data_IF_069851684483
#
_entry.id   IF_069851684483
#
_cell.length_a   1.000
_cell.length_b   1.000
_cell.length_c   1.000
_cell.angle_alpha   90.00
_cell.angle_beta   90.00
_cell.angle_gamma   90.00
#
_symmetry.space_group_name_H-M   'P 1'
#
loop_
_entity.id
_entity.type
_entity.pdbx_description
1 polymer ?
#
# COMPACT_ATOMS: atom_id res chain seq x y z
N UNK A 1 -10.67 -9.59 2.94
CA UNK A 1 -10.07 -8.17 2.37
C UNK A 1 -9.40 -7.42 3.95
N UNK A 2 -8.21 -6.93 3.03
CA UNK A 2 -7.82 -5.70 4.67
C UNK A 2 -8.80 -5.14 5.21
N UNK A 3 -8.75 -4.82 6.38
CA UNK A 3 -9.93 -3.73 6.78
C UNK A 3 -9.12 -2.10 6.89
N UNK A 4 -9.88 -1.37 6.13
CA UNK A 4 -9.65 0.37 6.09
C UNK A 4 -9.89 0.89 7.36
N UNK A 5 -9.09 1.65 8.23
CA UNK A 5 -9.07 2.40 9.39
C UNK A 5 -8.97 3.87 8.58
N UNK A 6 -9.73 5.04 9.25
CA UNK A 6 -9.36 6.04 9.10
C UNK A 6 -8.85 7.02 9.78
N UNK A 7 -7.84 7.77 10.11
CA UNK A 7 -7.99 8.48 11.11
C UNK A 7 -8.29 10.15 11.18
N UNK A 8 -9.39 10.68 11.82
CA UNK A 8 -10.14 11.85 11.37
C UNK A 8 -9.65 11.95 12.99
N UNK A 9 -9.45 13.51 12.55
CA UNK A 9 -9.64 14.74 13.74
C UNK A 9 -9.28 16.40 14.05
N UNK A 10 -9.33 16.84 14.77
CA UNK A 10 -8.59 18.35 14.13
C UNK A 10 -7.21 18.06 14.29
N UNK A 11 -6.56 19.34 13.71
CA UNK A 11 -5.01 19.63 13.63
C UNK A 11 -4.24 19.62 15.16
N UNK A 12 -3.58 18.98 15.13
CA UNK A 12 -2.24 18.68 16.36
C UNK A 12 -3.09 17.67 17.17
N UNK A 13 -4.18 16.94 17.51
CA UNK A 13 -4.55 16.28 17.93
C UNK A 13 -3.81 14.72 18.29
N UNK A 14 -2.54 14.71 17.20
CA UNK A 14 -1.74 13.48 17.45
C UNK A 14 -2.06 12.57 16.35
N UNK A 15 -2.78 12.96 15.68
CA UNK A 15 -3.68 11.81 14.39
C UNK A 15 -1.93 11.66 13.53
N UNK A 16 -1.04 11.76 12.91
CA UNK A 16 0.32 11.51 12.68
C UNK A 16 1.14 10.50 13.37
N UNK A 17 1.17 10.98 14.58
CA UNK A 17 1.57 10.05 15.77
C UNK A 17 1.08 9.14 16.09
N UNK A 18 -0.30 8.66 16.00
CA UNK A 18 -1.34 7.36 15.52
C UNK A 18 -0.59 6.62 14.74
N UNK A 19 -0.99 7.28 13.23
CA UNK A 19 -0.55 6.51 12.45
C UNK A 19 0.98 6.39 12.08
N UNK A 20 2.09 6.87 12.67
CA UNK A 20 3.13 6.37 12.86
C UNK A 20 3.69 5.33 13.66
N UNK A 21 2.47 5.04 14.85
CA UNK A 21 2.95 4.25 15.77
C UNK A 21 2.17 3.08 14.71
N UNK A 22 1.48 3.13 14.76
CA UNK A 22 0.34 1.75 13.98
C UNK A 22 1.01 1.48 12.84
N UNK A 23 1.88 2.18 12.02
CA UNK A 23 2.64 1.34 10.74
C UNK A 23 3.47 1.13 10.86
N UNK A 24 4.31 1.63 12.19
CA UNK A 24 5.44 1.08 12.74
C UNK A 24 5.96 0.17 13.53
N UNK A 25 5.31 -0.90 13.09
CA UNK A 25 5.45 -2.25 13.78
C UNK A 25 6.68 -2.64 12.89
N UNK A 26 7.64 -3.38 14.08
CA UNK A 26 9.02 -3.73 13.83
C UNK A 26 9.04 -4.73 12.35
N UNK A 27 8.12 -5.03 11.97
CA UNK A 27 7.92 -5.89 10.55
C UNK A 27 7.58 -4.65 8.99
N UNK A 28 7.24 -3.56 9.35
CA UNK A 28 7.07 -2.90 8.34
C UNK A 28 8.47 -2.51 7.86
N UNK A 29 9.63 -2.85 6.88
CA UNK A 29 10.83 -2.39 6.38
C UNK A 29 10.07 -1.28 5.94
N UNK A 30 10.48 -0.31 6.66
CA UNK A 30 10.44 0.61 6.11
C UNK A 30 11.82 1.18 5.02
N UNK A 31 11.57 1.24 3.75
CA UNK A 31 12.90 1.44 2.96
C UNK A 31 12.89 2.82 2.43
N UNK A 32 13.82 3.58 3.20
CA UNK A 32 14.10 4.95 2.62
C UNK A 32 14.92 5.42 1.82
N UNK A 33 13.81 5.40 1.07
CA UNK A 33 13.72 5.86 -0.58
C UNK A 33 13.87 7.09 -0.60
N UNK A 34 14.73 8.13 -1.21
CA UNK A 34 15.12 9.15 -1.24
C UNK A 34 14.39 9.31 -2.40
N UNK A 35 13.22 10.17 -2.12
CA UNK A 35 12.54 10.61 -2.89
C UNK A 35 10.77 10.41 -2.65
N UNK A 36 10.36 9.76 -1.47
CA UNK A 36 9.52 9.48 -1.08
C UNK A 36 9.46 10.86 0.04
N UNK A 37 8.23 11.43 0.07
CA UNK A 37 7.74 12.53 0.85
C UNK A 37 7.91 12.33 2.27
N UNK A 38 7.85 12.87 3.30
CA UNK A 38 7.58 12.56 5.24
C UNK A 38 5.92 12.35 4.90
N UNK A 39 5.03 12.95 4.12
CA UNK A 39 4.10 12.99 4.05
C UNK A 39 3.03 12.09 3.51
N UNK A 40 2.79 10.57 4.49
CA UNK A 40 2.17 9.71 4.31
C UNK A 40 0.66 9.25 4.61
N UNK A 41 -0.13 9.62 3.79
CA UNK A 41 -1.51 9.66 4.70
C UNK A 41 -2.09 8.09 4.26
N UNK A 42 -1.33 7.02 4.03
CA UNK A 42 -1.94 6.12 4.32
C UNK A 42 -0.88 4.89 4.25
N UNK A 43 -1.03 3.70 5.14
CA UNK A 43 0.24 2.76 5.40
C UNK A 43 -0.61 1.49 5.97
N UNK A 44 0.22 0.27 5.75
CA UNK A 44 -0.11 -0.72 6.08
C UNK A 44 0.53 -0.92 7.86
N UNK A 45 -0.66 -1.92 8.56
CA UNK A 45 -0.32 -1.59 10.27
C UNK A 45 -0.64 -3.12 10.13
N UNK A 46 -0.49 -3.59 11.25
CA UNK A 46 -0.66 -5.07 11.78
C UNK A 46 -1.57 -5.35 13.10
N UNK A 47 -2.49 -5.98 13.62
CA UNK A 47 -2.67 -6.37 15.10
C UNK A 47 -2.62 -7.71 15.07
N UNK A 48 -2.14 -8.32 16.07
CA UNK A 48 -1.94 -10.20 15.50
C UNK A 48 -1.68 -10.48 14.50
N UNK A 49 -2.59 -11.49 13.91
CA UNK A 49 -3.01 -12.07 12.89
C UNK A 49 -3.43 -10.94 11.52
N UNK A 50 -3.72 -10.13 11.93
CA UNK A 50 -4.56 -9.31 10.99
C UNK A 50 -3.89 -8.23 10.30
N UNK A 51 -4.18 -7.77 9.36
CA UNK A 51 -3.04 -6.97 8.49
C UNK A 51 -4.60 -5.47 8.07
N UNK A 52 -4.40 -4.55 8.21
CA UNK A 52 -5.62 -3.49 8.12
C UNK A 52 -4.53 -2.02 7.55
N UNK A 53 -5.29 -1.18 6.37
CA UNK A 53 -4.93 -0.44 6.46
C UNK A 53 -5.10 0.80 6.87
N UNK A 54 -4.32 1.89 7.33
CA UNK A 54 -4.27 2.89 8.34
C UNK A 54 -4.63 3.77 7.15
N UNK A 55 -5.26 5.32 7.16
CA UNK A 55 -5.72 6.39 6.28
C UNK A 55 -5.69 7.57 7.26
N UNK A 56 -4.64 8.46 7.38
CA UNK A 56 -4.31 10.01 7.62
C UNK A 56 -4.66 10.25 6.90
N UNK A 57 -6.55 11.04 7.23
CA UNK A 57 -6.74 12.20 6.60
C UNK A 57 -6.32 13.71 6.37
N UNK A 58 -5.44 13.63 7.54
CA UNK A 58 -4.71 15.17 7.65
C UNK A 58 -5.35 15.96 9.02
N UNK A 59 -5.18 17.18 8.81
CA UNK A 59 -6.26 17.97 9.56
C UNK A 59 -7.92 18.47 8.74
N UNK A 60 -8.62 17.74 9.48
CA UNK A 60 -10.17 17.62 8.66
C UNK A 60 -10.98 18.93 9.11
N UNK A 61 -10.75 20.10 8.36
CA UNK A 61 -11.78 21.07 8.37
C UNK A 61 -13.05 21.10 7.06
N UNK A 62 -14.17 20.80 8.01
CA UNK A 62 -15.38 20.37 7.51
C UNK A 62 -15.78 21.69 6.61
N UNK A 63 -15.63 22.95 6.74
CA UNK A 63 -15.99 24.01 6.29
C UNK A 63 -14.96 25.15 5.37
N UNK A 64 -13.87 24.52 4.65
CA UNK A 64 -12.87 24.67 4.31
C UNK A 64 -14.02 25.13 2.27
N UNK A 65 -13.88 26.45 2.02
CA UNK A 65 -14.82 27.21 1.48
C UNK A 65 -13.95 27.22 -0.14
N UNK A 66 -12.96 27.33 0.06
CA UNK A 66 -12.01 28.15 -1.00
C UNK A 66 -10.43 27.33 -1.18
N UNK A 67 -10.20 27.42 -2.48
CA UNK A 67 -9.47 27.11 -3.20
C UNK A 67 -9.03 25.10 -3.10
N UNK A 68 -7.98 25.41 -2.61
CA UNK A 68 -6.93 23.76 -2.64
C UNK A 68 -7.71 23.11 -1.22
N UNK A 69 -7.67 23.76 -0.25
CA UNK A 69 -8.45 23.33 0.97
C UNK A 69 -10.07 22.47 1.20
N UNK A 70 -10.68 22.88 -0.18
CA UNK A 70 -12.19 22.64 -0.71
C UNK A 70 -11.98 21.44 -1.13
N UNK A 71 -10.66 20.66 -2.43
CA UNK A 71 -10.75 19.55 -2.71
C UNK A 71 -10.10 19.09 -1.79
N UNK A 72 -8.94 19.37 -0.79
CA UNK A 72 -8.62 18.34 0.45
C UNK A 72 -9.58 17.89 1.52
N UNK A 73 -10.67 18.84 1.31
CA UNK A 73 -11.80 18.12 2.68
C UNK A 73 -12.73 17.49 1.66
N UNK A 74 -13.12 17.56 0.46
CA UNK A 74 -13.38 15.92 -0.54
C UNK A 74 -12.92 15.15 -0.75
N UNK A 75 -11.68 15.14 -0.43
CA UNK A 75 -10.62 13.46 -0.80
C UNK A 75 -11.25 13.16 0.43
N UNK A 76 -10.83 13.87 1.74
CA UNK A 76 -10.70 13.58 3.42
C UNK A 76 -12.63 12.54 3.91
N UNK A 77 -13.11 13.61 3.06
CA UNK A 77 -14.41 13.05 3.10
C UNK A 77 -15.05 12.01 2.51
N UNK A 78 -14.12 11.77 1.58
CA UNK A 78 -14.40 10.84 0.57
C UNK A 78 -13.31 9.46 1.33
N UNK A 79 -12.79 9.69 1.66
CA UNK A 79 -11.87 8.51 2.58
C UNK A 79 -12.69 7.81 3.51
N UNK A 80 -13.42 8.65 4.14
CA UNK A 80 -14.18 8.54 6.07
C UNK A 80 -15.01 7.90 5.40
N UNK A 81 -16.15 8.21 4.36
CA UNK A 81 -16.91 7.48 3.78
C UNK A 81 -16.81 6.21 3.35
N UNK A 82 -15.48 5.73 2.89
CA UNK A 82 -15.17 4.67 1.87
C UNK A 82 -14.25 3.47 3.61
N UNK A 83 -13.78 4.24 4.39
CA UNK A 83 -13.42 3.83 5.65
C UNK A 83 -14.12 2.45 6.41
N UNK A 84 -14.11 1.32 6.84
CA UNK A 84 -14.63 0.38 7.18
C UNK A 84 -15.01 0.30 8.88
N UNK A 85 -13.92 1.49 9.23
CA UNK A 85 -14.23 1.96 10.28
C UNK A 85 -13.66 3.36 10.87
N UNK A 86 -13.71 4.12 12.03
CA UNK A 86 -13.12 5.77 12.23
C UNK A 86 -12.34 5.69 13.28
N UNK A 87 -11.12 6.32 13.68
CA UNK A 87 -10.62 6.47 14.55
C UNK A 87 -10.79 8.01 14.88
N UNK A 88 -11.99 8.89 15.68
CA UNK A 88 -11.82 9.99 15.63
C UNK A 88 -11.27 10.46 17.01
N UNK A 89 -9.92 11.33 16.46
CA UNK A 89 -8.90 11.23 17.76
C UNK A 89 -9.34 12.95 17.81
N UNK A 90 -9.22 12.93 19.38
CA UNK A 90 -9.83 14.30 20.65
C UNK A 90 -8.41 14.51 21.26
N UNK A 91 -8.39 15.35 21.50
CA UNK A 91 -7.22 16.13 22.64
C UNK A 91 -7.38 15.71 24.04
N UNK A 92 -7.16 14.65 24.87
CA UNK A 92 -7.69 15.04 26.50
C UNK A 92 -7.03 15.94 26.74
N UNK A 93 -6.39 16.41 26.88
CA UNK A 93 -6.01 17.62 28.01
C UNK A 93 -6.82 18.73 27.41
N UNK A 94 -6.73 18.99 25.98
CA UNK A 94 -7.35 19.88 25.71
C UNK A 94 -8.96 20.10 25.49
N UNK A 95 -9.54 19.31 25.70
CA UNK A 95 -10.89 19.43 25.73
C UNK A 95 -11.32 19.09 24.64
N UNK A 96 -13.05 19.06 24.58
CA UNK A 96 -13.68 19.13 23.29
C UNK A 96 -13.98 20.63 22.68
N UNK A 97 -13.60 21.00 21.54
CA UNK A 97 -13.70 21.98 20.92
C UNK A 97 -15.27 21.79 20.06
N UNK A 98 -15.70 23.23 19.70
CA UNK A 98 -16.79 23.36 18.53
C UNK A 98 -16.45 22.68 17.31
N UNK A 99 -15.20 23.02 16.97
CA UNK A 99 -14.61 21.85 16.06
C UNK A 99 -14.51 20.01 16.45
N UNK A 100 -14.45 19.99 16.63
CA UNK A 100 -15.09 18.65 17.54
C UNK A 100 -16.10 17.97 17.72
N UNK A 101 -17.36 18.97 17.83
CA UNK A 101 -18.47 18.81 17.59
C UNK A 101 -18.96 18.74 16.05
N UNK A 102 -18.88 19.53 15.24
CA UNK A 102 -19.04 19.49 13.97
C UNK A 102 -18.59 18.15 13.08
N UNK A 103 -16.86 17.65 13.75
CA UNK A 103 -16.40 15.92 13.37
C UNK A 103 -17.27 15.30 13.52
N UNK A 104 -18.25 15.04 14.65
CA UNK A 104 -18.75 14.20 15.36
C UNK A 104 -20.06 13.98 14.48
N UNK A 105 -20.79 15.21 14.49
CA UNK A 105 -22.10 15.57 13.77
C UNK A 105 -22.34 14.85 12.45
N UNK A 106 -20.83 15.08 11.48
CA UNK A 106 -20.70 14.93 10.41
C UNK A 106 -20.75 13.36 10.42
N UNK A 107 -19.97 12.50 11.58
CA UNK A 107 -19.13 11.20 11.39
C UNK A 107 -20.95 10.46 11.83
N UNK A 108 -21.83 10.47 12.49
CA UNK A 108 -23.04 10.31 13.01
C UNK A 108 -24.06 10.61 12.04
N UNK A 109 -24.04 11.71 11.04
CA UNK A 109 -24.90 11.42 9.71
C UNK A 109 -24.29 10.44 8.81
N UNK A 110 -23.26 9.85 8.79
CA UNK A 110 -22.52 9.29 7.58
C UNK A 110 -23.17 8.02 8.59
N UNK A 111 -23.50 7.35 9.47
CA UNK A 111 -23.35 6.13 10.40
C UNK A 111 -22.40 5.23 10.07
N UNK A 112 -21.05 5.86 10.36
CA UNK A 112 -20.03 4.84 10.03
C UNK A 112 -19.45 4.49 11.44
N UNK A 113 -19.14 3.22 12.00
CA UNK A 113 -18.47 2.76 12.87
C UNK A 113 -17.40 3.62 13.52
N UNK A 114 -17.90 4.37 14.57
CA UNK A 114 -16.66 4.96 14.81
C UNK A 114 -16.49 5.20 16.09
N UNK A 115 -15.21 5.07 16.59
CA UNK A 115 -14.40 5.03 17.74
C UNK A 115 -13.80 6.68 18.72
N UNK A 116 -14.26 7.01 19.29
CA UNK A 116 -13.44 8.26 20.20
C UNK A 116 -12.17 7.72 21.00
N UNK A 117 -11.03 8.27 20.05
CA UNK A 117 -9.85 8.32 20.73
C UNK A 117 -9.73 9.18 21.36
N UNK A 118 -9.33 9.54 22.63
CA UNK A 118 -8.48 10.50 23.64
C UNK A 118 -7.31 10.22 23.43
N UNK A 119 -6.82 11.28 22.84
CA UNK A 119 -5.25 10.84 22.61
C UNK A 119 -4.32 11.94 23.53
N UNK A 120 -3.19 11.51 23.99
CA UNK A 120 -2.04 12.62 25.27
C UNK A 120 -2.96 12.38 26.82
N UNK A 121 -3.40 11.38 26.91
CA UNK A 121 -3.73 10.72 28.30
C UNK A 121 -3.16 10.30 29.04
N UNK A 122 -1.73 10.42 28.68
CA UNK A 122 -0.78 10.04 29.99
C UNK A 122 -1.09 10.82 31.22
N UNK A 123 -0.63 9.77 32.37
CA UNK A 123 -1.04 10.64 33.93
C UNK A 123 -2.48 10.94 34.00
N UNK A 124 -3.71 10.50 33.09
CA UNK A 124 -4.63 10.98 33.39
C UNK A 124 -5.51 9.11 33.84
N UNK A 125 -6.27 9.46 35.15
CA UNK A 125 -7.07 8.13 35.48
C UNK A 125 -8.24 8.76 34.93
N UNK A 126 -9.06 6.87 34.27
CA UNK A 126 -10.22 7.61 33.45
C UNK A 126 -11.43 7.89 33.96
N UNK A 127 -11.79 7.65 35.50
CA UNK A 127 -13.22 8.26 36.04
C UNK A 127 -13.82 9.13 36.09
N UNK A 128 -12.79 10.56 35.92
CA UNK A 128 -13.73 11.66 35.72
C UNK A 128 -13.04 12.59 34.57
N UNK A 129 -12.03 12.40 33.67
CA UNK A 129 -11.19 13.40 33.18
C UNK A 129 -11.96 13.48 31.48
N UNK A 130 -12.72 12.35 31.13
CA UNK A 130 -13.29 12.16 29.89
C UNK A 130 -14.79 11.94 29.80
N UNK A 131 -15.41 12.62 30.66
CA UNK A 131 -16.61 12.44 30.64
C UNK A 131 -17.44 13.75 29.33
N UNK A 132 -16.49 14.84 29.39
CA UNK A 132 -16.95 15.67 28.10
C UNK A 132 -17.05 15.01 26.57
N UNK A 133 -15.69 14.20 26.52
CA UNK A 133 -16.32 13.28 25.03
C UNK A 133 -17.05 12.45 24.71
N UNK A 134 -18.37 12.01 26.19
CA UNK A 134 -19.27 11.11 25.49
C UNK A 134 -20.61 12.04 24.85
N UNK A 135 -20.19 13.45 25.40
CA UNK A 135 -21.39 14.45 24.53
C UNK A 135 -20.76 14.43 22.84
N UNK A 136 -20.07 14.03 22.63
CA UNK A 136 -19.70 13.81 21.19
C UNK A 136 -20.89 12.28 20.54
N UNK A 137 -21.74 11.64 21.42
CA UNK A 137 -22.27 10.99 21.10
C UNK A 137 -22.02 9.90 20.32
N UNK A 138 -20.53 8.93 19.90
CA UNK A 138 -20.08 8.31 19.59
C UNK A 138 -19.78 6.93 19.90
N UNK A 139 -20.33 6.68 21.18
CA UNK A 139 -20.40 5.89 22.05
C UNK A 139 -18.84 5.77 22.82
N UNK A 140 -18.55 4.58 23.05
CA UNK A 140 -17.08 4.53 24.14
C UNK A 140 -15.56 5.32 24.24
N UNK A 141 -15.55 5.88 24.98
CA UNK A 141 -14.32 7.19 24.65
C UNK A 141 -12.77 6.28 25.34
N UNK A 142 -11.93 5.88 23.86
CA UNK A 142 -11.04 5.00 24.39
C UNK A 142 -9.50 6.35 24.67
N UNK A 143 -9.53 6.16 25.96
CA UNK A 143 -7.78 6.37 25.92
C UNK A 143 -6.22 6.52 25.90
N UNK A 144 -5.69 6.98 24.87
CA UNK A 144 -3.94 6.05 24.39
C UNK A 144 -3.54 7.72 24.77
N UNK A 145 -2.54 7.47 25.19
CA UNK A 145 -0.82 7.93 24.53
C UNK A 145 -0.22 7.39 23.19
N UNK A 146 -0.77 7.96 22.48
CA UNK A 146 0.27 7.77 21.23
C UNK A 146 2.01 7.73 20.76
N UNK A 147 2.51 8.75 21.65
CA UNK A 147 3.51 8.96 22.24
C UNK A 147 4.24 7.78 22.66
N UNK A 148 3.51 7.44 23.92
CA UNK A 148 4.29 6.60 24.54
C UNK A 148 4.19 5.23 24.50
N UNK A 149 3.06 5.22 23.39
CA UNK A 149 2.45 3.51 23.28
C UNK A 149 1.45 2.87 24.01
N UNK A 150 0.72 3.77 25.17
CA UNK A 150 0.04 3.29 26.18
C UNK A 150 -1.43 3.27 25.29
N UNK A 151 -2.52 2.30 25.77
CA UNK A 151 -3.64 2.20 25.53
C UNK A 151 -3.85 1.62 24.05
N UNK A 152 -2.45 1.16 23.22
CA UNK A 152 -2.63 1.38 21.59
C UNK A 152 -3.37 -0.40 21.37
N UNK A 153 -2.95 -1.03 22.03
CA UNK A 153 -2.85 -2.62 22.33
C UNK A 153 -4.35 -2.63 22.48
N UNK A 154 -5.34 -2.18 23.20
CA UNK A 154 -6.92 -2.02 24.02
C UNK A 154 -7.57 -1.51 22.89
N UNK A 155 -7.60 -0.22 22.60
CA UNK A 155 -7.81 0.54 20.70
C UNK A 155 -7.94 -0.48 19.75
N UNK A 156 -6.73 -1.23 19.53
CA UNK A 156 -7.08 -1.90 18.20
C UNK A 156 -7.54 -2.98 18.46
N UNK A 157 -7.67 -3.87 19.59
CA UNK A 157 -8.77 -4.81 20.06
C UNK A 157 -10.20 -5.17 19.84
N UNK A 158 -10.17 -3.80 20.52
CA UNK A 158 -11.96 -3.14 20.03
C UNK A 158 -12.07 -3.11 18.58
N UNK A 159 -10.95 -1.74 18.26
CA UNK A 159 -11.36 -1.82 16.64
C UNK A 159 -11.22 -3.13 15.95
N UNK A 160 -10.41 -3.88 15.72
CA UNK A 160 -10.61 -4.81 15.15
C UNK A 160 -11.54 -6.47 15.69
N UNK A 161 -12.09 -6.23 16.49
CA UNK A 161 -13.38 -7.10 17.22
C UNK A 161 -14.81 -7.53 16.04
N UNK A 162 -15.12 -6.49 15.54
CA UNK A 162 -15.41 -6.98 14.27
C UNK A 162 -15.40 -7.33 13.14
N UNK A 163 -14.04 -7.49 13.01
CA UNK A 163 -13.12 -7.74 11.56
C UNK A 163 -12.58 -9.41 11.98
N UNK A 164 -12.94 -9.28 13.06
CA UNK A 164 -12.18 -11.44 13.31
C UNK A 164 -12.77 -12.14 12.33
N UNK A 165 -11.70 -12.90 11.94
CA UNK A 165 -12.31 -13.96 10.86
C UNK A 165 -13.40 -15.36 11.61
N UNK A 166 -14.51 -14.94 10.83
CA UNK A 166 -15.33 -16.14 11.28
C UNK A 166 -14.34 -17.31 11.00
N UNK A 167 -14.33 -18.11 12.60
CA UNK A 167 -13.60 -19.47 12.50
C UNK A 167 -14.21 -20.63 11.67
N UNK A 168 -15.00 -20.51 11.20
CA UNK A 168 -16.13 -21.47 10.27
C UNK A 168 -16.42 -20.89 8.88
N UNK A 169 -15.63 -19.45 8.43
CA UNK A 169 -15.87 -19.46 7.08
C UNK A 169 -15.36 -20.53 6.05
N UNK A 170 -15.37 -20.63 5.18
CA UNK A 170 -15.16 -21.82 4.48
C UNK A 170 -13.59 -21.13 4.11
N UNK A 171 -12.47 -21.11 3.50
CA UNK A 171 -11.64 -20.43 3.27
C UNK A 171 -12.35 -19.63 1.92
N UNK A 172 -11.04 -18.86 1.56
CA UNK A 172 -11.47 -18.01 0.65
C UNK A 172 -11.42 -18.78 -1.30
N UNK A 173 -12.50 -19.54 -1.24
CA UNK A 173 -12.78 -20.08 -2.55
C UNK A 173 -11.57 -19.52 -3.80
N UNK A 174 -10.55 -20.05 -4.26
CA UNK A 174 -10.25 -19.91 -5.02
C UNK A 174 -10.61 -20.24 -6.06
N UNK A 175 -11.85 -19.47 -6.50
CA UNK A 175 -12.25 -19.81 -8.03
C UNK A 175 -11.67 -20.06 -8.82
N UNK A 176 -10.36 -19.59 -9.34
CA UNK A 176 -9.37 -19.47 -10.53
C UNK A 176 -8.23 -20.19 -10.15
N UNK A 177 -7.72 -21.20 -9.72
CA UNK A 177 -6.35 -21.46 -8.95
C UNK A 177 -5.11 -20.85 -10.47
N UNK A 178 -4.59 -20.45 -9.79
CA UNK A 178 -3.54 -19.93 -11.23
C UNK A 178 -3.89 -18.77 -11.59
N UNK A 179 -4.73 -17.95 -11.85
CA UNK A 179 -5.20 -16.95 -12.37
C UNK A 179 -4.48 -15.47 -11.95
N UNK A 180 -3.73 -14.62 -12.95
CA UNK A 180 -3.25 -13.69 -12.57
C UNK A 180 -4.15 -12.61 -12.16
N UNK A 181 -4.09 -12.14 -10.58
CA UNK A 181 -4.94 -11.02 -9.60
C UNK A 181 -4.06 -9.66 -10.48
N UNK A 182 -4.68 -8.79 -11.51
CA UNK A 182 -4.47 -7.73 -12.05
C UNK A 182 -5.68 -6.39 -11.10
N UNK A 183 -4.45 -5.50 -10.76
CA UNK A 183 -5.56 -4.17 -10.36
C UNK A 183 -4.43 -3.46 -11.54
N UNK A 184 -5.40 -2.07 -11.71
CA UNK A 184 -5.03 -0.83 -12.33
C UNK A 184 -5.05 0.01 -11.64
N UNK A 185 -3.87 0.75 -11.29
CA UNK A 185 -3.64 1.78 -10.75
C UNK A 185 -3.31 3.03 -10.89
N UNK A 186 -3.59 4.29 -10.48
CA UNK A 186 -3.06 5.54 -10.61
C UNK A 186 -4.39 6.58 -10.76
N UNK A 187 -3.87 8.25 -10.69
CA UNK A 187 -4.70 9.25 -10.37
C UNK A 187 -6.21 8.92 -11.43
N UNK A 188 -6.87 9.61 -11.14
CA UNK A 188 -8.29 10.02 -11.79
C UNK A 188 -7.88 10.55 -13.14
N UNK A 189 -8.79 10.21 -13.87
CA UNK A 189 -8.28 10.74 -15.53
C UNK A 189 -7.28 9.98 -16.39
N UNK A 190 -6.25 9.23 -15.22
CA UNK A 190 -5.03 8.83 -16.55
C UNK A 190 -5.04 8.26 -17.15
N UNK A 191 -6.99 7.58 -17.64
CA UNK A 191 -6.74 6.84 -18.86
C UNK A 191 -7.37 4.97 -18.47
N UNK A 192 -7.97 4.69 -16.60
CA UNK A 192 -8.02 3.46 -16.90
C UNK A 192 -9.15 2.90 -17.00
N UNK A 193 -10.12 3.60 -16.92
CA UNK A 193 -11.27 3.23 -17.67
C UNK A 193 -10.97 2.94 -19.00
N UNK A 194 -10.57 3.94 -19.90
CA UNK A 194 -10.41 3.66 -21.01
C UNK A 194 -9.29 2.51 -21.43
N UNK A 195 -8.21 2.25 -20.59
CA UNK A 195 -7.75 1.47 -21.11
C UNK A 195 -8.33 -0.35 -20.94
N UNK A 196 -9.03 -0.20 -19.59
CA UNK A 196 -9.97 -1.49 -19.24
C UNK A 196 -10.74 -1.77 -20.44
N UNK A 197 -11.65 -0.59 -21.29
CA UNK A 197 -12.80 -0.96 -22.35
C UNK A 197 -11.99 -1.27 -23.11
N UNK A 198 -11.05 -0.57 -23.36
CA UNK A 198 -10.16 -0.97 -24.97
C UNK A 198 -9.86 -2.39 -24.80
N UNK A 199 -9.18 -2.77 -23.76
CA UNK A 199 -8.71 -4.13 -22.97
C UNK A 199 -9.77 -5.61 -23.66
N UNK A 200 -11.43 -5.00 -22.26
CA UNK A 200 -12.35 -6.07 -22.85
C UNK A 200 -13.27 -5.55 -24.27
N UNK A 201 -12.79 -4.77 -25.03
CA UNK A 201 -13.10 -4.78 -26.12
C UNK A 201 -12.52 -5.64 -27.36
N UNK A 202 -11.36 -6.31 -26.51
CA UNK A 202 -10.77 -6.97 -28.19
C UNK A 202 -11.21 -8.27 -28.27
N UNK A 203 -11.32 -8.68 -29.07
CA UNK A 203 -12.03 -10.17 -29.65
C UNK A 203 -10.78 -11.03 -29.11
N UNK A 204 -9.80 -10.81 -28.68
CA UNK A 204 -8.75 -11.94 -27.97
C UNK A 204 -9.11 -12.15 -26.58
N UNK A 205 -9.61 -11.28 -25.93
CA UNK A 205 -10.31 -11.63 -24.32
C UNK A 205 -11.30 -12.22 -24.49
N UNK A 206 -11.52 -13.34 -23.66
CA UNK A 206 -12.62 -13.91 -23.77
C UNK A 206 -12.94 -14.02 -22.21
N UNK A 207 -14.04 -12.84 -21.84
CA UNK A 207 -14.65 -12.69 -20.53
C UNK A 207 -15.78 -13.74 -20.16
N UNK A 208 -15.62 -13.94 -18.41
CA UNK A 208 -16.69 -15.13 -18.13
C UNK A 208 -17.52 -14.32 -17.62
N UNK A 209 -18.74 -14.49 -17.60
CA UNK A 209 -19.80 -14.50 -16.39
C UNK A 209 -19.94 -15.43 -15.79
N UNK A 210 -19.41 -15.72 -14.79
CA UNK A 210 -19.78 -16.70 -13.75
C UNK A 210 -21.02 -16.19 -12.53
N UNK A 211 -22.39 -16.49 -12.28
CA UNK A 211 -23.24 -15.99 -11.46
C UNK A 211 -22.17 -16.31 -10.06
N UNK A 212 -22.60 -15.61 -8.82
CA UNK A 212 -21.89 -15.85 -7.47
C UNK A 212 -21.31 -14.93 -7.38
N UNK A 213 -20.58 -13.91 -7.66
CA UNK A 213 -19.79 -13.08 -6.93
C UNK A 213 -20.82 -12.05 -6.44
N UNK A 214 -20.87 -12.61 -5.30
CA UNK A 214 -21.91 -11.86 -4.08
C UNK A 214 -20.60 -11.20 -2.90
N UNK A 215 -21.03 -9.29 -2.89
CA UNK A 215 -20.83 -8.63 -2.34
C UNK A 215 -19.58 -7.62 -1.88
N UNK A 216 -18.27 -7.77 -2.38
CA UNK A 216 -17.65 -6.57 -2.12
C UNK A 216 -16.24 -6.78 -2.71
N UNK A 217 -16.69 -7.43 -4.22
CA UNK A 217 -14.90 -7.19 -5.04
C UNK A 217 -15.53 -7.39 -6.38
N UNK A 218 -15.87 -6.54 -7.23
CA UNK A 218 -16.26 -7.37 -8.24
C UNK A 218 -15.25 -7.03 -9.54
N UNK A 219 -14.90 -8.33 -9.79
CA UNK A 219 -13.22 -9.16 -10.46
C UNK A 219 -14.16 -9.25 -11.75
N UNK A 220 -13.08 -9.28 -12.79
CA UNK A 220 -13.74 -9.92 -13.92
C UNK A 220 -12.91 -10.79 -14.93
N UNK A 221 -12.86 -12.11 -14.17
CA UNK A 221 -11.98 -13.24 -14.82
C UNK A 221 -11.89 -13.22 -15.93
N UNK A 222 -11.00 -13.13 -17.02
CA UNK A 222 -10.95 -13.24 -18.57
C UNK A 222 -9.19 -14.13 -19.06
N UNK A 223 -9.62 -14.46 -20.10
CA UNK A 223 -8.56 -15.58 -20.45
C UNK A 223 -7.62 -14.46 -22.21
N UNK A 224 -6.60 -14.26 -21.58
CA UNK A 224 -5.31 -13.89 -23.22
C UNK A 224 -4.11 -14.80 -23.12
N UNK A 225 -3.97 -15.72 -24.39
CA UNK A 225 -3.25 -16.53 -24.90
C UNK A 225 -2.57 -17.61 -24.22
N UNK A 226 -4.11 -18.43 -23.66
CA UNK A 226 -4.08 -19.25 -22.63
C UNK A 226 -3.61 -18.73 -21.45
N UNK A 227 -3.02 -18.03 -21.06
CA UNK A 227 -3.54 -17.43 -19.73
C UNK A 227 -4.60 -16.72 -18.83
N UNK A 228 -4.89 -17.44 -17.71
CA UNK A 228 -5.89 -16.61 -17.17
C UNK A 228 -5.53 -15.43 -16.00
N UNK A 229 -6.39 -14.93 -16.17
CA UNK A 229 -6.51 -13.23 -15.52
C UNK A 229 -7.61 -13.23 -14.49
N UNK A 230 -7.41 -12.08 -13.39
CA UNK A 230 -8.25 -11.41 -12.77
C UNK A 230 -7.88 -9.96 -12.62
N UNK A 231 -9.01 -9.24 -13.57
CA UNK A 231 -8.74 -7.81 -13.06
C UNK A 231 -9.86 -7.10 -11.77
N UNK A 232 -8.98 -6.87 -11.00
CA UNK A 232 -9.85 -6.61 -9.49
C UNK A 232 -9.81 -5.37 -9.54
N UNK A 233 -11.16 -4.69 -8.66
CA UNK A 233 -12.07 -3.57 -8.68
C UNK A 233 -12.52 -2.89 -9.96
N UNK A 234 -13.09 -3.54 -10.60
CA UNK A 234 -13.90 -3.06 -11.85
C UNK A 234 -15.31 -2.33 -11.56
N UNK A 235 -15.65 -2.12 -10.25
CA UNK A 235 -16.93 -1.55 -9.70
C UNK A 235 -17.33 0.08 -10.60
N UNK A 236 -16.36 0.60 -11.16
CA UNK A 236 -16.67 2.06 -11.65
C UNK A 236 -16.95 1.27 -13.42
N UNK A 237 -16.62 0.07 -13.75
CA UNK A 237 -17.08 -0.37 -15.33
C UNK A 237 -18.61 -1.19 -15.15
N UNK A 238 -18.84 -1.21 -14.24
CA UNK A 238 -20.03 -2.02 -14.49
C UNK A 238 -21.85 -1.59 -14.48
N UNK A 239 -21.54 -0.26 -14.41
CA UNK A 239 -22.91 0.59 -15.31
C UNK A 239 -22.70 0.55 -16.80
N UNK A 240 -23.06 -0.45 -17.72
CA UNK A 240 -23.61 -0.03 -18.60
C UNK A 240 -24.97 -0.14 -18.68
N UNK A 241 -25.27 1.17 -18.58
CA UNK A 241 -27.13 1.34 -19.09
C UNK A 241 -27.02 2.47 -18.49
N UNK A 242 -27.09 3.73 -19.55
CA UNK A 242 -27.30 4.84 -19.50
C UNK A 242 -26.52 5.97 -18.47
N UNK A 243 -26.20 6.60 -18.83
CA UNK A 243 -25.63 8.78 -18.33
C UNK A 243 -23.77 8.17 -18.37
N UNK A 244 -23.14 8.62 -19.32
CA UNK A 244 -21.84 8.76 -19.56
C UNK A 244 -21.19 10.06 -18.78
N UNK A 245 -21.86 10.35 -17.73
CA UNK A 245 -20.91 11.54 -16.61
C UNK A 245 -21.35 10.82 -14.97
N UNK A 246 -21.00 9.99 -15.16
CA UNK A 246 -20.57 9.72 -14.00
C UNK A 246 -19.07 9.69 -13.33
N UNK A 247 -18.90 11.07 -13.18
CA UNK A 247 -17.41 11.40 -12.48
C UNK A 247 -17.65 10.32 -11.80
N UNK A 248 -15.86 9.80 -11.94
CA UNK A 248 -15.27 8.78 -11.69
C UNK A 248 -14.74 9.02 -10.45
N UNK A 249 -15.20 8.79 -9.65
CA UNK A 249 -15.25 9.26 -7.96
C UNK A 249 -13.63 8.58 -7.48
N UNK A 250 -13.06 9.26 -8.04
CA UNK A 250 -11.82 8.32 -7.44
C UNK A 250 -11.23 8.01 -5.68
N UNK A 251 -11.47 6.83 -5.30
CA UNK A 251 -11.25 6.53 -4.01
C UNK A 251 -10.21 5.71 -3.99
N UNK A 252 -9.43 6.62 -2.89
CA UNK A 252 -8.19 6.31 -2.43
C UNK A 252 -8.15 4.56 -2.08
N UNK A 253 -9.26 4.79 -1.05
CA UNK A 253 -9.38 3.39 -0.18
C UNK A 253 -9.48 2.11 -1.12
N UNK A 254 -10.12 2.25 -2.52
CA UNK A 254 -10.50 0.97 -3.29
C UNK A 254 -9.49 1.09 -4.36
N UNK A 255 -8.48 1.65 -4.29
CA UNK A 255 -7.16 1.98 -5.15
C UNK A 255 -6.17 1.09 -3.94
N UNK A 256 -6.02 1.23 -2.66
CA UNK A 256 -5.02 0.77 -1.87
C UNK A 256 -5.44 -0.67 -1.72
N UNK A 257 -6.95 -0.87 -1.65
CA UNK A 257 -7.74 -2.60 -1.32
C UNK A 257 -7.41 -3.08 -2.78
N UNK A 258 -7.81 -2.89 -3.57
CA UNK A 258 -7.24 -3.32 -4.79
C UNK A 258 -5.79 -3.36 -5.45
N UNK A 259 -5.09 -2.51 -4.77
CA UNK A 259 -3.50 -2.82 -4.93
C UNK A 259 -2.99 -4.23 -3.76
N UNK A 260 -3.55 -4.28 -2.67
CA UNK A 260 -3.70 -5.53 -1.88
C UNK A 260 -4.18 -6.58 -1.97
N UNK A 261 -5.02 -6.82 -2.91
CA UNK A 261 -5.89 -7.80 -3.00
C UNK A 261 -5.17 -8.43 -5.19
N UNK A 262 -4.93 -7.30 -4.99
CA UNK A 262 -3.75 -8.18 -6.29
C UNK A 262 -1.92 -8.84 -6.47
N UNK A 263 -2.01 -9.27 -7.04
CA UNK A 263 -0.76 -10.24 -7.62
C UNK A 263 0.22 -9.19 -8.40
N UNK A 264 -0.46 -8.66 -9.54
CA UNK A 264 0.50 -7.69 -10.51
C UNK A 264 -0.28 -6.44 -10.45
N UNK A 265 0.27 -5.38 -10.36
CA UNK A 265 -0.37 -4.01 -10.46
C UNK A 265 -0.08 -3.20 -11.39
N UNK A 266 -0.97 -2.75 -12.53
CA UNK A 266 -0.61 -1.85 -13.52
C UNK A 266 -0.34 -0.25 -12.84
N UNK A 267 0.79 0.02 -12.80
CA UNK A 267 0.34 1.64 -12.65
C UNK A 267 0.64 2.38 -13.56
N UNK A 268 -0.74 3.33 -14.00
CA UNK A 268 -0.68 4.05 -15.09
C UNK A 268 -0.53 5.66 -14.81
N UNK A 269 0.20 6.08 -15.47
CA UNK A 269 1.07 7.64 -15.44
C UNK A 269 0.46 8.26 -16.66
N UNK A 270 0.25 9.75 -16.61
CA UNK A 270 -0.21 10.16 -17.62
C UNK A 270 0.44 10.94 -18.30
N UNK A 271 0.63 10.92 -19.32
CA UNK A 271 2.19 11.66 -19.84
C UNK A 271 2.44 13.47 -20.40
N UNK A 272 1.05 13.76 -20.32
CA UNK A 272 0.57 15.18 -20.11
C UNK A 272 0.85 15.77 -19.41
N UNK A 273 0.67 15.38 -18.11
CA UNK A 273 0.96 15.84 -16.80
C UNK A 273 1.97 15.25 -16.13
N UNK A 274 2.68 14.57 -16.64
CA UNK A 274 3.94 13.92 -16.21
C UNK A 274 3.60 13.40 -14.62
N UNK A 275 5.01 12.82 -14.09
CA UNK A 275 4.91 12.52 -12.67
C UNK A 275 4.67 13.00 -11.58
N UNK A 276 3.32 12.71 -10.92
CA UNK A 276 3.28 13.91 -9.85
C UNK A 276 3.38 13.39 -8.44
N UNK A 277 3.68 14.22 -6.79
CA UNK A 277 3.36 13.29 -5.71
C UNK A 277 2.54 12.19 -5.60
N UNK A 278 1.55 12.33 -6.09
CA UNK A 278 0.28 11.42 -5.98
C UNK A 278 0.62 10.34 -6.56
N UNK A 279 1.40 10.71 -7.99
CA UNK A 279 1.50 9.22 -8.81
C UNK A 279 2.91 7.99 -8.32
N UNK A 280 3.78 8.73 -7.34
CA UNK A 280 4.81 8.92 -6.39
C UNK A 280 4.50 8.12 -5.37
N UNK A 281 3.32 8.64 -4.37
CA UNK A 281 2.45 8.08 -3.31
C UNK A 281 1.70 6.89 -3.66
N UNK A 282 1.17 6.28 -4.89
CA UNK A 282 0.45 4.89 -5.25
C UNK A 282 1.62 4.14 -5.62
N UNK A 283 2.72 4.64 -5.93
CA UNK A 283 4.10 4.13 -6.41
C UNK A 283 4.63 3.17 -4.99
N UNK A 284 4.99 4.24 -4.28
CA UNK A 284 5.21 3.87 -2.93
C UNK A 284 4.66 2.69 -2.01
N UNK A 285 3.20 2.95 -2.17
CA UNK A 285 2.64 1.75 -1.81
C UNK A 285 2.11 0.61 -1.90
N UNK A 286 2.04 0.62 -3.49
CA UNK A 286 2.80 -1.09 -4.03
C UNK A 286 3.36 -2.26 -4.20
N UNK A 287 5.13 -1.01 -3.72
CA UNK A 287 6.66 -1.24 -3.08
C UNK A 287 6.22 -2.27 -1.82
N UNK A 288 5.76 -0.76 -1.07
CA UNK A 288 5.20 -1.08 0.48
C UNK A 288 4.61 -2.90 0.76
N UNK A 289 3.65 -2.75 -0.46
CA UNK A 289 2.51 -3.96 -0.12
C UNK A 289 3.30 -5.05 -0.92
N UNK A 290 4.31 -4.96 -1.51
CA UNK A 290 5.52 -6.26 -2.44
C UNK A 290 4.71 -6.21 -3.52
N UNK A 291 3.67 -6.25 -3.93
CA UNK A 291 3.24 -6.77 -5.17
C UNK A 291 3.94 -6.13 -6.44
N UNK A 292 3.48 -7.68 -7.34
CA UNK A 292 4.42 -6.95 -8.45
C UNK A 292 3.95 -5.91 -9.46
N UNK A 293 4.63 -4.86 -10.09
CA UNK A 293 4.58 -3.62 -10.52
C UNK A 293 4.79 -3.74 -12.37
N UNK A 294 3.71 -3.30 -13.43
CA UNK A 294 4.54 -2.95 -13.60
C UNK A 294 3.98 -1.57 -13.99
N UNK A 295 4.58 -0.15 -14.80
CA UNK A 295 4.62 1.30 -15.45
C UNK A 295 4.05 1.14 -17.18
N UNK A 296 3.17 1.69 -16.93
CA UNK A 296 2.38 2.11 -18.10
C UNK A 296 2.11 3.78 -18.12
N UNK A 297 3.00 4.62 -19.15
CA UNK A 297 2.87 6.10 -19.15
C UNK A 297 1.61 5.68 -20.75
N UNK A 298 0.57 6.73 -20.34
CA UNK A 298 -0.57 6.86 -21.18
C UNK A 298 -0.53 8.10 -21.87
N UNK A 299 -1.09 8.38 -22.59
CA UNK A 299 -1.67 9.46 -23.68
C UNK A 299 -0.60 9.91 -24.28
N UNK A 300 1.02 9.09 -24.55
CA UNK A 300 2.00 8.94 -25.24
C UNK A 300 1.71 9.84 -26.80
N UNK A 301 0.33 9.58 -27.23
CA UNK A 301 0.06 10.19 -28.35
C UNK A 301 -0.53 11.49 -28.17
N UNK A 302 -0.65 11.93 -27.00
CA UNK A 302 -0.51 13.48 -26.65
C UNK A 302 0.12 14.49 -26.66
N UNK A 303 1.40 14.09 -26.55
CA UNK A 303 2.78 14.87 -26.22
C UNK A 303 4.01 14.70 -27.43
N UNK A 304 4.53 15.65 -27.48
CA UNK A 304 5.47 15.93 -27.97
C UNK A 304 6.87 15.71 -27.78
N UNK A 305 7.89 15.75 -28.88
CA UNK A 305 9.31 15.81 -28.81
C UNK A 305 9.55 16.10 -27.12
N UNK A 306 9.39 17.43 -26.88
CA UNK A 306 10.04 17.74 -25.22
C UNK A 306 9.37 17.34 -24.45
N UNK A 307 8.22 17.50 -23.82
CA UNK A 307 7.49 16.81 -23.26
C UNK A 307 8.08 15.71 -22.46
N UNK A 308 7.83 14.88 -24.03
CA UNK A 308 8.50 13.12 -23.82
C UNK A 308 9.39 13.08 -23.07
N UNK A 309 10.42 14.02 -23.28
CA UNK A 309 11.96 13.89 -22.40
C UNK A 309 11.63 14.81 -21.17
N UNK A 310 10.95 15.47 -20.78
CA UNK A 310 10.64 16.05 -19.59
C UNK A 310 10.16 14.84 -18.83
N UNK A 311 9.19 14.37 -19.39
CA UNK A 311 8.25 12.54 -18.80
C UNK A 311 9.30 11.92 -18.51
N UNK A 312 10.45 11.37 -19.08
CA UNK A 312 11.43 10.34 -19.17
C UNK A 312 12.61 10.97 -17.84
N UNK A 313 12.41 12.10 -17.90
CA UNK A 313 13.47 12.57 -16.92
C UNK A 313 12.53 12.65 -15.13
N UNK A 314 11.24 13.28 -15.16
CA UNK A 314 10.75 12.93 -14.07
C UNK A 314 10.38 12.05 -13.51
N UNK A 315 9.97 10.46 -14.60
CA UNK A 315 10.35 8.98 -14.07
C UNK A 315 11.63 8.49 -13.56
N UNK A 316 12.71 8.74 -14.24
CA UNK A 316 13.85 8.50 -13.08
C UNK A 316 13.79 9.39 -12.22
N UNK A 317 13.47 11.00 -11.93
CA UNK A 317 13.68 11.27 -10.84
C UNK A 317 12.73 10.59 -9.38
N UNK A 318 11.61 10.48 -9.78
CA UNK A 318 10.68 10.70 -8.55
C UNK A 318 10.15 9.25 -8.74
N UNK A 319 10.21 8.16 -9.58
CA UNK A 319 10.14 6.77 -9.61
C UNK A 319 11.22 6.08 -9.67
N UNK A 320 12.53 6.45 -9.61
CA UNK A 320 13.78 6.05 -9.70
C UNK A 320 13.72 4.50 -8.93
N UNK A 321 13.20 4.45 -7.59
CA UNK A 321 13.13 3.18 -6.95
C UNK A 321 12.44 2.33 -7.13
N UNK A 322 11.30 2.37 -8.51
CA UNK A 322 10.88 1.05 -9.37
C UNK A 322 11.66 0.78 -10.77
N UNK A 323 13.20 0.95 -10.67
CA UNK A 323 13.88 0.87 -11.43
C UNK A 323 13.76 -0.58 -12.27
N UNK A 324 13.35 -1.62 -11.38
CA UNK A 324 13.79 -2.71 -11.57
C UNK A 324 11.78 -3.14 -12.61
N UNK A 325 11.28 -2.19 -12.60
CA UNK A 325 9.64 -2.61 -13.22
C UNK A 325 9.65 -2.30 -14.64
N UNK A 326 9.17 -2.87 -15.42
CA UNK A 326 9.31 -2.36 -16.59
C UNK A 326 8.51 -1.44 -17.04
N UNK A 327 9.21 -0.60 -17.90
CA UNK A 327 8.18 0.52 -18.22
C UNK A 327 7.52 0.47 -19.54
N UNK A 328 6.64 1.03 -19.43
CA UNK A 328 5.85 0.97 -21.22
C UNK A 328 5.26 2.39 -21.65
N UNK A 329 5.39 2.83 -22.66
CA UNK A 329 4.54 4.17 -23.64
C UNK A 329 3.52 3.64 -24.17
N UNK A 330 2.20 4.06 -23.82
CA UNK A 330 1.01 3.58 -24.34
C UNK A 330 0.08 4.42 -24.57
N UNK A 331 -0.95 4.58 -25.95
CA UNK A 331 -1.67 5.36 -25.68
C UNK A 331 -3.35 4.37 -26.05
N UNK A 332 -3.77 4.18 -24.85
CA UNK A 332 -5.24 3.31 -24.48
C UNK A 332 -6.16 3.76 -25.73
N UNK A 333 -6.17 4.78 -26.44
CA UNK A 333 -6.84 5.61 -26.96
C UNK A 333 -6.72 5.09 -28.18
N UNK A 334 -5.64 5.23 -29.04
CA UNK A 334 -5.09 4.54 -30.00
C UNK A 334 -5.00 2.91 -30.62
N UNK A 335 -4.88 2.72 -28.93
CA UNK A 335 -4.90 0.76 -28.75
C UNK A 335 -2.80 0.69 -29.25
N UNK A 336 -2.10 1.60 -29.14
CA UNK A 336 -0.55 1.57 -29.11
C UNK A 336 -0.07 1.56 -27.97
N UNK A 337 1.24 0.39 -28.41
CA UNK A 337 2.06 -0.38 -27.06
C UNK A 337 1.53 -1.37 -26.77
N UNK A 338 -0.19 -1.89 -26.10
CA UNK A 338 -0.63 -2.70 -25.43
C UNK A 338 -0.36 -3.88 -25.52
N UNK A 339 0.29 -4.89 -26.27
CA UNK A 339 0.81 -6.00 -27.04
C UNK A 339 2.01 -6.45 -25.37
N UNK A 340 2.91 -5.45 -25.66
CA UNK A 340 3.98 -6.06 -24.43
C UNK A 340 3.77 -5.76 -23.47
N UNK A 341 2.73 -4.60 -22.83
CA UNK A 341 2.22 -4.77 -21.36
C UNK A 341 1.92 -5.87 -20.58
N UNK A 342 1.26 -6.82 -21.45
CA UNK A 342 0.84 -7.96 -20.89
C UNK A 342 1.81 -9.22 -20.50
N UNK A 343 2.61 -9.09 -21.85
CA UNK A 343 4.07 -9.76 -21.64
C UNK A 343 4.85 -9.85 -20.10
N UNK A 344 4.93 -7.95 -19.93
CA UNK A 344 5.61 -8.12 -18.37
C UNK A 344 4.72 -7.98 -17.13
N UNK A 345 3.11 -8.23 -17.33
CA UNK A 345 2.29 -8.59 -16.38
C UNK A 345 2.80 -10.06 -15.99
N UNK A 346 2.59 -10.48 -17.50
CA UNK A 346 3.04 -12.25 -16.59
C UNK A 346 4.47 -12.69 -16.43
N UNK A 347 5.06 -11.68 -16.72
CA UNK A 347 6.93 -11.96 -16.36
C UNK A 347 6.66 -11.32 -14.88
N UNK A 348 6.07 -10.19 -14.44
CA UNK A 348 6.45 -9.89 -13.10
C UNK A 348 6.09 -10.91 -12.34
N UNK A 349 4.75 -11.36 -12.51
CA UNK A 349 3.71 -12.58 -11.66
C UNK A 349 5.09 -13.44 -11.41
N UNK A 350 5.36 -13.99 -13.03
CA UNK A 350 6.54 -15.27 -12.56
C UNK A 350 7.85 -15.11 -11.68
N UNK A 351 8.39 -13.77 -11.35
CA UNK A 351 9.30 -13.30 -10.89
C UNK A 351 8.77 -13.02 -9.31
N UNK A 352 7.62 -12.84 -9.31
CA UNK A 352 7.18 -12.48 -7.62
C UNK A 352 6.75 -13.87 -7.39
N UNK A 353 6.60 -15.02 -7.93
CA UNK A 353 6.28 -16.69 -7.43
C UNK A 353 7.87 -17.18 -7.80
N UNK A 354 8.82 -16.64 -8.15
CA UNK A 354 10.05 -17.45 -8.41
C UNK A 354 10.66 -18.02 -7.20
N UNK A 355 11.08 -19.65 -7.74
CA UNK A 355 11.17 -20.77 -6.43
C UNK A 355 12.95 -20.71 -7.03
N UNK A 356 13.45 -19.92 -5.55
CA UNK A 356 14.89 -19.74 -5.26
C UNK A 356 15.85 -21.44 -4.52
N UNK A 357 16.48 -21.66 -5.31
CA UNK A 357 17.00 -22.84 -4.12
C UNK A 357 18.22 -22.54 -2.82
N UNK A 358 17.91 -23.03 -1.88
CA UNK A 358 19.25 -22.42 -1.00
C UNK A 358 20.64 -22.61 -1.82
N UNK A 359 21.14 -23.86 -2.06
CA UNK A 359 22.22 -23.55 -2.19
C UNK A 359 23.06 -22.95 -3.59
N UNK A 360 22.09 -22.22 -4.75
CA UNK A 360 22.40 -21.33 -5.52
C UNK A 360 22.49 -20.23 -4.82
N UNK A 361 21.44 -19.49 -3.93
CA UNK A 361 21.42 -18.38 -2.46
C UNK A 361 22.48 -18.20 -2.13
N UNK A 362 23.23 -19.03 -2.03
CA UNK A 362 24.42 -19.06 -0.24
C UNK A 362 25.51 -19.03 -1.20
N UNK A 363 25.84 -19.53 -2.29
CA UNK A 363 26.90 -19.48 -3.42
C UNK A 363 27.20 -18.09 -3.83
N UNK A 364 26.05 -17.79 -4.61
CA UNK A 364 25.77 -15.98 -5.06
C UNK A 364 26.40 -15.34 -3.61
N UNK A 365 25.20 -15.49 -2.55
CA UNK A 365 25.67 -14.61 -0.90
C UNK A 365 27.04 -14.89 -1.30
N UNK A 366 27.96 -15.58 -1.42
CA UNK A 366 29.23 -15.95 -0.83
C UNK A 366 30.23 -15.38 -1.68
N UNK A 367 30.05 -15.42 -3.41
CA UNK A 367 30.39 -14.92 -4.70
C UNK A 367 30.40 -13.42 -4.28
N UNK A 368 29.35 -12.94 -3.80
CA UNK A 368 28.81 -11.12 -3.50
C UNK A 368 29.80 -10.98 -2.81
N UNK A 369 29.80 -11.71 -1.30
CA UNK A 369 30.67 -11.31 -0.54
C UNK A 369 32.54 -11.84 -0.75
N UNK A 370 33.09 -12.05 -1.65
CA UNK A 370 33.74 -11.93 -2.19
C UNK A 370 34.68 -11.18 -3.15
N UNK A 371 33.43 -10.57 -3.75
CA UNK A 371 33.91 -9.28 -4.41
C UNK A 371 33.74 -7.85 -3.97
N UNK A 372 32.98 -8.08 -3.16
CA UNK A 372 33.00 -7.06 -2.16
C UNK A 372 32.34 -7.10 -0.82
N UNK A 373 33.60 -7.65 -0.05
CA UNK A 373 33.43 -7.44 1.70
C UNK A 373 32.62 -6.44 2.33
N UNK A 374 31.48 -7.00 3.29
CA UNK A 374 31.08 -5.48 3.91
C UNK A 374 31.85 -4.76 4.97
N UNK A 375 31.53 -3.47 5.01
CA UNK A 375 32.51 -2.41 5.43
C UNK A 375 32.61 -2.86 7.29
N UNK A 376 33.57 -2.76 7.97
CA UNK A 376 33.63 -2.81 9.32
C UNK A 376 32.59 -1.60 9.60
N UNK A 377 31.84 -1.61 11.12
CA UNK A 377 31.51 -0.92 11.68
C UNK A 377 31.91 -0.75 12.89
N UNK A 378 32.45 0.14 13.48
CA UNK A 378 33.36 0.42 14.78
C UNK A 378 34.11 -1.44 14.68
N UNK A 379 34.12 -1.41 16.08
CA UNK A 379 35.06 -3.15 16.55
C UNK A 379 34.15 -4.21 15.38
N UNK A 380 33.09 -4.01 14.93
CA UNK A 380 31.84 -5.36 13.97
C UNK A 380 32.58 -5.52 13.02
N UNK A 381 32.79 -6.55 12.09
CA UNK A 381 33.01 -7.27 10.95
C UNK A 381 31.30 -7.92 10.56
N UNK A 382 30.53 -7.32 10.15
CA UNK A 382 29.59 -8.58 9.25
C UNK A 382 30.11 -9.44 8.48
N UNK A 383 30.06 -11.09 8.87
CA UNK A 383 29.89 -12.37 8.85
C UNK A 383 28.85 -12.94 7.95
N UNK A 384 28.40 -12.55 6.38
CA UNK A 384 27.24 -13.24 5.73
C UNK A 384 27.76 -14.65 5.54
N UNK A 385 27.09 -16.19 5.96
CA UNK A 385 27.07 -17.28 6.04
C UNK A 385 26.46 -18.01 4.64
N UNK A 386 25.10 -18.09 4.82
CA UNK A 386 24.35 -18.57 4.10
C UNK A 386 22.46 -17.72 3.59
N UNK A 387 22.39 -18.24 2.79
CA UNK A 387 20.73 -17.77 2.45
C UNK A 387 20.04 -18.38 1.81
N UNK A 388 19.14 -18.21 2.63
CA UNK A 388 17.58 -19.02 1.99
C UNK A 388 16.45 -18.24 1.90
N UNK A 389 15.69 -19.26 0.76
CA UNK A 389 13.91 -18.18 0.42
C UNK A 389 13.15 -17.85 1.72
N UNK A 390 12.90 -17.27 2.32
CA UNK A 390 12.11 -16.89 3.61
C UNK A 390 10.61 -16.76 3.12
N UNK A 391 10.12 -16.40 1.70
CA UNK A 391 8.84 -16.40 1.17
C UNK A 391 9.08 -16.25 -0.32
N UNK A 392 7.85 -15.82 -1.00
CA UNK A 392 7.37 -15.37 -2.40
C UNK A 392 6.39 -14.65 -2.54
N UNK A 393 6.46 -13.93 -3.64
CA UNK A 393 5.43 -12.24 -3.74
C UNK A 393 5.26 -11.30 -2.40
N UNK A 394 5.84 -10.75 -2.08
CA UNK A 394 6.98 -10.82 -2.92
C UNK A 394 8.28 -12.03 -2.33
N UNK A 395 9.35 -12.18 -3.23
CA UNK A 395 10.28 -12.93 -2.69
C UNK A 395 11.06 -12.40 -1.84
N UNK A 396 11.24 -13.22 -0.93
CA UNK A 396 12.06 -12.75 0.64
C UNK A 396 13.59 -13.30 0.60
N UNK A 397 14.37 -13.09 0.58
CA UNK A 397 15.98 -13.46 0.90
C UNK A 397 16.50 -13.28 2.42
N UNK A 398 16.10 -14.38 3.33
CA UNK A 398 17.01 -14.62 4.43
C UNK A 398 18.35 -15.02 4.57
N UNK A 399 19.21 -13.61 4.53
CA UNK A 399 20.41 -14.28 4.98
C UNK A 399 20.77 -14.19 6.47
N UNK A 400 21.92 -15.20 6.69
CA UNK A 400 22.11 -15.84 8.16
C UNK A 400 23.05 -15.58 8.19
N UNK A 401 23.77 -15.27 9.61
CA UNK A 401 25.18 -14.55 9.61
C UNK A 401 25.60 -14.22 11.14
N UNK A 402 26.62 -13.59 11.23
CA UNK A 402 26.88 -12.75 12.47
C UNK A 402 27.42 -11.29 12.73
N UNK A 403 26.79 -10.35 13.57
CA UNK A 403 27.00 -9.15 13.50
C UNK A 403 26.05 -8.22 12.45
N UNK A 404 25.26 -8.85 11.79
CA UNK A 404 24.10 -8.83 10.05
C UNK A 404 23.37 -7.04 10.88
N UNK A 405 23.58 -6.70 11.74
CA UNK A 405 22.71 -5.86 12.69
C UNK A 405 23.92 -3.98 12.12
N UNK A 406 24.92 -4.75 11.80
CA UNK A 406 25.79 -3.81 10.94
C UNK A 406 26.21 -3.74 9.78
N UNK A 407 24.99 -4.34 9.12
CA UNK A 407 25.26 -4.50 7.10
C UNK A 407 24.38 -3.36 6.75
N UNK A 408 25.31 -2.44 6.11
CA UNK A 408 24.36 -1.11 5.90
C UNK A 408 23.92 -1.37 4.27
N UNK A 409 22.48 -0.34 4.31
CA UNK A 409 21.69 -0.28 3.61
C UNK A 409 22.85 -0.17 2.13
N UNK A 410 23.35 0.59 1.99
CA UNK A 410 23.92 0.28 0.43
C UNK A 410 24.55 -1.20 -0.11
N UNK A 411 25.18 -1.90 1.62
CA UNK A 411 25.39 -3.52 0.96
C UNK A 411 24.01 -4.34 0.70
N UNK A 412 22.88 -3.97 1.38
CA UNK A 412 21.93 -4.93 1.23
C UNK A 412 21.45 -4.34 -0.30
N UNK A 413 21.47 -3.18 -0.81
CA UNK A 413 21.11 -2.87 -2.32
C UNK A 413 22.20 -3.67 -3.30
N UNK A 414 23.20 -3.72 -3.05
CA UNK A 414 24.51 -4.21 -3.76
C UNK A 414 24.00 -5.89 -3.85
N UNK A 415 23.80 -6.43 -2.73
CA UNK A 415 23.70 -7.18 -2.73
C UNK A 415 21.36 -8.07 -3.56
N UNK A 416 20.83 -6.86 -3.42
CA UNK A 416 19.99 -7.26 -4.32
C UNK A 416 19.84 -7.08 -5.27
N UNK A 417 20.74 -5.90 -5.80
CA UNK A 417 21.00 -6.02 -7.59
C UNK A 417 21.70 -7.12 -7.87
N UNK A 418 22.77 -7.77 -7.21
CA UNK A 418 23.05 -9.41 -7.49
C UNK A 418 22.32 -10.60 -7.73
N UNK A 419 21.46 -10.43 -6.72
CA UNK A 419 19.74 -11.39 -6.67
C UNK A 419 19.05 -11.63 -7.68
N UNK A 420 18.83 -10.19 -7.98
CA UNK A 420 18.16 -9.60 -8.85
C UNK A 420 18.16 -10.09 -10.78
N UNK A 421 19.75 -9.66 -10.80
CA UNK A 421 20.17 -10.29 -12.00
C UNK A 421 20.36 -11.84 -12.40
N UNK A 422 20.53 -12.40 -10.92
CA UNK A 422 20.52 -14.13 -11.42
C UNK A 422 19.39 -14.75 -11.32
N UNK A 423 18.29 -14.70 -10.26
CA UNK A 423 17.03 -14.47 -11.17
C UNK A 423 16.43 -13.90 -11.95
N UNK A 424 16.54 -12.92 -12.55
CA UNK A 424 15.71 -12.55 -13.50
C UNK A 424 14.25 -11.56 -12.75
N UNK A 425 14.31 -10.96 -11.55
CA UNK A 425 13.37 -10.80 -10.98
C UNK A 425 13.39 -9.22 -11.29
N UNK A 426 12.46 -9.34 -12.62
CA UNK A 426 11.82 -8.16 -13.35
C UNK A 426 10.39 -7.70 -12.29
N UNK A 427 10.11 -6.75 -12.45
CA UNK A 427 8.23 -6.40 -11.98
C UNK A 427 8.35 -6.86 -10.44
N UNK A 428 9.14 -7.23 -9.82
CA UNK A 428 9.20 -7.68 -8.43
C UNK A 428 9.76 -6.98 -7.46
N UNK A 429 9.03 -6.44 -6.27
CA UNK A 429 9.91 -5.58 -5.03
C UNK A 429 10.75 -7.17 -4.75
N UNK A 430 12.22 -7.23 -4.36
CA UNK A 430 12.41 -8.35 -3.45
C UNK A 430 12.85 -7.41 -1.66
N UNK A 431 12.95 -8.25 -1.41
CA UNK A 431 13.34 -8.33 0.11
C UNK A 431 14.68 -9.21 0.85
N UNK A 432 15.13 -8.00 1.73
CA UNK A 432 16.50 -8.55 2.21
C UNK A 432 16.43 -9.05 3.65
N UNK A 433 16.04 -10.24 4.15
CA UNK A 433 16.32 -9.80 5.72
C UNK A 433 17.81 -10.75 6.25
N UNK A 434 18.45 -9.98 7.67
CA UNK A 434 19.17 -9.77 7.56
C UNK A 434 19.10 -10.34 8.97
N UNK A 435 19.27 -11.95 9.25
CA UNK A 435 18.94 -12.49 10.94
C UNK A 435 20.70 -12.68 11.37
N UNK A 436 20.86 -12.30 12.24
CA UNK A 436 22.05 -12.77 13.26
C UNK A 436 21.93 -13.64 14.07
N UNK A 437 22.65 -14.61 14.13
CA UNK A 437 22.69 -15.61 15.76
C UNK A 437 22.41 -14.92 16.53
N UNK A 438 21.72 -15.26 17.34
CA UNK A 438 21.62 -14.82 18.98
C UNK A 438 23.07 -15.23 19.54
N UNK A 439 23.75 -14.28 20.03
CA UNK A 439 25.08 -14.41 20.87
C UNK A 439 24.80 -15.23 21.94
N UNK A 440 25.36 -16.63 21.98
CA UNK A 440 24.18 -17.17 23.55
C UNK A 440 25.29 -16.75 24.94
N UNK A 441 26.12 -15.58 24.88
CA UNK A 441 26.83 -15.19 25.86
C UNK A 441 26.49 -14.10 25.82
N UNK A 442 25.19 -13.48 25.48
CA UNK A 442 25.07 -11.81 25.63
C UNK A 442 24.23 -11.33 26.71
N UNK A 443 23.39 -12.60 27.45
CA UNK A 443 23.34 -12.07 28.90
C UNK A 443 24.01 -11.81 29.81
N UNK A 444 25.25 -11.61 29.96
CA UNK A 444 25.77 -12.18 31.27
C UNK A 444 26.78 -11.31 31.40
N UNK A 445 26.01 -9.79 31.43
CA UNK A 445 26.64 -8.64 32.74
C UNK A 445 26.05 -7.93 33.62
#
# INVERSE_FOLDING_TARGET
MKPVIALVGRPNVGKSTLFNRLTKSRDAIVADFAGLTRDRHYGNAKHGKQEIIVVDTGGFEPDATTGIFKEMAKQTRQAVAEADAVLFIVDARGGVSAQDYEIAKYLRRLGKTSYVVANKAEGMTESTQFGEFYELGLGAVIAVSAAHGQGIRTLMDQVMAPFAPDPDALEPDESNPGAIKLAVAGRPNVGKSTLINTWLGEERLVAFDLPGTTRDTISIPFERGGQKFELIDTAGLRRKGKVFEAIEKFSVVKTLQAIESASVVLLLIDAVDGVTDQDAHIAGYILESGRAVVVAVNKWDAVDEYQRELVKRSLETRLGFLKFAALHLISARKRQGLGPVWDSIAQAHRAANCKMSTPVLTRLLLEAVQFQTPKKTGMYRPKLRYAHQGGMNPPIIVVHGNSLEHVTETYKRFLEGRFRKEFNLVGTPLRIQMKSAANPYADKD
#
